data_IF_729582351863
#
_entry.id   IF_729582351863
#
_cell.length_a   1.000
_cell.length_b   1.000
_cell.length_c   1.000
_cell.angle_alpha   90.00
_cell.angle_beta   90.00
_cell.angle_gamma   90.00
#
_symmetry.space_group_name_H-M   'P 1'
#
loop_
_entity.id
_entity.type
_entity.pdbx_description
1 polymer ?
#
# COMPACT_ATOMS: atom_id res chain seq x y z
N UNK A 1 -18.91 20.99 -9.22
CA UNK A 1 -19.80 19.84 -8.70
C UNK A 1 -21.05 20.57 -7.88
N UNK A 2 -21.96 20.38 -7.78
CA UNK A 2 -22.95 20.97 -6.86
C UNK A 2 -22.50 20.34 -5.53
N UNK A 3 -23.04 21.02 -4.34
CA UNK A 3 -23.17 20.52 -3.27
C UNK A 3 -24.36 19.18 -2.71
N UNK A 4 -24.92 19.15 -3.54
CA UNK A 4 -25.80 18.18 -3.60
C UNK A 4 -25.15 16.83 -3.97
N UNK A 5 -24.48 16.81 -5.22
CA UNK A 5 -23.44 15.61 -5.71
C UNK A 5 -22.71 15.29 -4.51
N UNK A 6 -21.63 16.21 -3.99
CA UNK A 6 -20.95 15.85 -3.38
C UNK A 6 -21.20 15.04 -1.77
N UNK A 7 -22.66 15.63 -1.42
CA UNK A 7 -22.97 15.27 -0.22
C UNK A 7 -23.86 13.68 -0.21
N UNK A 8 -23.84 13.54 -1.76
CA UNK A 8 -24.30 11.70 -2.40
C UNK A 8 -23.10 11.17 -2.56
N UNK A 9 -21.68 11.39 -3.13
CA UNK A 9 -21.08 10.69 -2.76
C UNK A 9 -20.22 10.77 -1.50
N UNK A 10 -20.03 11.34 -0.32
CA UNK A 10 -19.87 11.04 0.93
C UNK A 10 -20.75 10.35 1.60
N UNK A 11 -22.25 10.11 1.14
CA UNK A 11 -23.11 9.19 1.90
C UNK A 11 -22.58 7.57 1.44
N UNK A 12 -22.93 7.74 0.27
CA UNK A 12 -22.05 6.21 -0.84
C UNK A 12 -20.79 5.71 0.10
N UNK A 13 -19.84 6.74 0.24
CA UNK A 13 -18.72 6.33 0.89
C UNK A 13 -18.85 5.95 1.90
N UNK A 14 -19.29 6.76 3.06
CA UNK A 14 -19.95 5.98 4.42
C UNK A 14 -20.51 4.81 4.57
N UNK A 15 -21.46 4.73 3.99
CA UNK A 15 -22.31 3.20 3.38
C UNK A 15 -21.31 1.93 3.18
N UNK A 16 -20.28 2.22 2.27
CA UNK A 16 -19.60 1.49 1.65
C UNK A 16 -18.33 1.24 2.28
N UNK A 17 -17.78 1.89 3.35
CA UNK A 17 -16.52 2.00 4.17
C UNK A 17 -17.45 1.62 5.49
N UNK A 18 -18.24 1.51 5.70
CA UNK A 18 -19.34 1.10 7.01
C UNK A 18 -19.92 -0.42 6.87
N UNK A 19 -20.04 -0.83 5.74
CA UNK A 19 -20.34 -1.87 5.63
C UNK A 19 -19.69 -2.92 5.41
N UNK A 20 -18.01 -2.87 4.76
CA UNK A 20 -17.05 -3.52 4.79
C UNK A 20 -16.23 -3.27 5.91
N UNK A 21 -16.24 -2.54 6.82
CA UNK A 21 -15.19 -1.90 7.80
C UNK A 21 -15.77 -2.96 9.25
N UNK A 22 -17.31 -3.74 8.70
CA UNK A 22 -17.95 -4.52 9.55
C UNK A 22 -17.48 -5.67 10.07
N UNK A 23 -16.04 -6.30 9.48
CA UNK A 23 -16.28 -7.55 9.37
C UNK A 23 -14.54 -7.94 9.44
N UNK A 24 -14.01 -8.67 9.45
CA UNK A 24 -12.62 -8.64 9.33
C UNK A 24 -12.38 -9.32 7.41
N UNK A 25 -11.33 -8.22 7.29
CA UNK A 25 -10.88 -8.50 5.91
C UNK A 25 -8.99 -8.93 5.89
N UNK A 26 -8.40 -10.00 6.89
CA UNK A 26 -6.59 -10.55 6.43
C UNK A 26 -6.56 -10.70 5.30
N UNK A 27 -5.79 -10.45 4.69
CA UNK A 27 -5.02 -10.98 3.61
C UNK A 27 -5.27 -12.47 2.98
N UNK A 28 -5.95 -13.09 2.09
CA UNK A 28 -6.05 -14.11 1.42
C UNK A 28 -6.94 -14.86 2.60
N UNK A 29 -7.78 -14.30 2.82
CA UNK A 29 -9.33 -14.93 3.90
C UNK A 29 -10.25 -14.73 3.08
N UNK A 30 -11.34 -15.56 3.64
CA UNK A 30 -12.58 -15.48 3.26
C UNK A 30 -13.34 -14.22 3.42
N UNK A 31 -13.07 -13.42 4.57
CA UNK A 31 -13.58 -12.24 4.37
C UNK A 31 -13.28 -11.29 3.90
N UNK A 32 -11.65 -11.24 3.21
CA UNK A 32 -10.88 -10.72 1.84
C UNK A 32 -12.34 -10.58 0.71
N UNK A 33 -12.07 -12.36 0.84
CA UNK A 33 -12.58 -12.63 -0.82
C UNK A 33 -14.59 -12.28 -0.34
N UNK A 34 -15.32 -12.29 0.50
CA UNK A 34 -16.43 -11.32 1.24
C UNK A 34 -16.28 -9.73 0.21
N UNK A 35 -15.56 -9.03 1.11
CA UNK A 35 -14.71 -7.54 0.33
C UNK A 35 -14.71 -7.44 -0.97
N UNK A 36 -14.24 -8.59 -1.38
CA UNK A 36 -14.21 -8.16 -3.32
C UNK A 36 -15.60 -8.73 -3.77
N UNK A 37 -16.41 -9.26 -3.28
CA UNK A 37 -17.74 -9.53 -3.95
C UNK A 37 -18.40 -8.28 -3.52
N UNK A 38 -18.50 -7.70 -2.61
CA UNK A 38 -19.30 -6.51 -2.38
C UNK A 38 -18.91 -5.29 -3.07
N UNK A 39 -17.92 -5.29 -3.44
CA UNK A 39 -17.20 -4.26 -4.29
C UNK A 39 -17.42 -4.44 -5.87
N UNK A 40 -17.34 -5.99 -6.32
CA UNK A 40 -17.54 -6.17 -8.16
C UNK A 40 -18.79 -5.70 -7.64
N UNK A 41 -19.74 -5.93 -6.78
CA UNK A 41 -21.72 -5.88 -6.92
C UNK A 41 -21.46 -4.45 -6.76
N UNK A 42 -21.77 -3.52 -6.18
CA UNK A 42 -21.01 -1.98 -6.18
C UNK A 42 -20.72 -1.38 -6.96
N UNK A 43 -19.66 -1.89 -8.12
CA UNK A 43 -19.23 -1.20 -9.32
C UNK A 43 -19.84 -1.66 -10.48
N UNK A 44 -20.37 -3.16 -10.54
CA UNK A 44 -21.15 -3.72 -11.28
C UNK A 44 -22.61 -2.43 -11.59
N UNK A 45 -22.92 -2.28 -10.50
CA UNK A 45 -24.44 -1.44 -10.08
C UNK A 45 -24.01 0.16 -10.46
N UNK A 46 -22.80 0.40 -10.32
CA UNK A 46 -22.52 1.71 -11.41
C UNK A 46 -21.75 1.77 -12.82
N UNK A 47 -22.33 0.77 -13.58
CA UNK A 47 -21.84 0.46 -14.32
C UNK A 47 -20.76 -0.52 -15.00
N UNK A 48 -20.02 -0.49 -13.96
CA UNK A 48 -18.78 -1.02 -14.75
C UNK A 48 -18.97 -2.67 -15.16
N UNK A 49 -17.67 -2.92 -15.82
CA UNK A 49 -17.65 -4.86 -16.12
C UNK A 49 -16.88 -4.95 -15.14
N UNK A 50 -17.12 -5.67 -13.75
CA UNK A 50 -16.45 -5.81 -13.09
C UNK A 50 -16.24 -7.17 -12.77
N UNK A 51 -15.15 -7.84 -12.68
CA UNK A 51 -15.06 -9.04 -12.65
C UNK A 51 -14.24 -9.40 -11.32
N UNK A 52 -14.01 -10.38 -10.76
CA UNK A 52 -13.52 -11.09 -9.54
C UNK A 52 -12.04 -11.99 -10.65
N UNK A 53 -11.34 -11.60 -10.16
CA UNK A 53 -9.98 -12.26 -10.28
C UNK A 53 -9.17 -13.24 -9.15
N UNK A 54 -9.31 -14.41 -9.23
CA UNK A 54 -8.42 -15.08 -8.57
C UNK A 54 -7.01 -15.30 -8.67
N UNK A 55 -6.13 -14.76 -7.68
CA UNK A 55 -4.88 -14.88 -7.74
C UNK A 55 -3.90 -15.78 -6.07
N UNK A 56 -2.84 -16.06 -6.87
CA UNK A 56 -2.12 -16.67 -5.60
C UNK A 56 -1.52 -15.64 -4.46
N UNK A 57 -1.59 -16.45 -3.25
CA UNK A 57 -1.08 -14.91 -1.98
C UNK A 57 -0.93 -16.20 -1.09
N UNK A 58 -0.16 -15.44 0.03
CA UNK A 58 0.43 -16.31 1.11
C UNK A 58 0.13 -15.61 2.73
N UNK A 59 -0.65 -14.46 2.63
CA UNK A 59 -1.75 -13.77 2.83
C UNK A 59 -0.58 -13.58 4.47
N UNK A 60 0.38 -13.19 4.44
CA UNK A 60 0.90 -12.78 5.37
C UNK A 60 2.95 -12.31 5.11
N UNK A 61 3.38 -11.11 5.70
CA UNK A 61 4.48 -10.72 5.89
C UNK A 61 4.90 -11.01 7.41
N UNK A 62 4.73 -10.98 8.28
CA UNK A 62 5.22 -12.02 9.45
C UNK A 62 5.70 -12.79 9.71
N UNK A 63 5.14 -14.14 9.44
CA UNK A 63 5.99 -15.16 9.03
C UNK A 63 7.06 -15.69 8.33
N UNK A 64 7.39 -14.78 7.44
CA UNK A 64 8.50 -15.38 6.57
C UNK A 64 9.80 -14.84 6.98
N UNK A 65 9.57 -13.08 7.71
CA UNK A 65 10.73 -11.99 8.01
C UNK A 65 10.28 -12.19 9.08
N UNK A 66 9.39 -13.06 10.50
CA UNK A 66 9.69 -13.65 11.74
C UNK A 66 10.69 -14.93 11.44
N UNK A 67 10.62 -15.92 11.08
CA UNK A 67 11.35 -16.63 10.59
C UNK A 67 12.66 -16.88 10.34
N UNK A 68 12.35 -15.86 9.57
CA UNK A 68 14.22 -15.43 8.73
C UNK A 68 15.19 -15.04 9.78
N UNK A 69 14.28 -13.39 10.39
CA UNK A 69 15.03 -12.75 11.94
C UNK A 69 15.17 -13.70 12.93
N UNK A 70 14.45 -14.84 13.28
CA UNK A 70 14.26 -15.86 14.39
C UNK A 70 16.09 -16.84 14.07
N UNK A 71 15.67 -17.27 12.52
CA UNK A 71 16.95 -17.79 12.37
C UNK A 71 18.37 -17.19 12.74
N UNK A 72 18.08 -15.99 12.28
CA UNK A 72 19.42 -15.05 11.91
C UNK A 72 20.15 -14.83 13.53
N UNK A 73 19.05 -14.45 14.21
CA UNK A 73 19.27 -14.44 15.58
C UNK A 73 20.04 -15.40 16.55
N UNK A 74 19.06 -16.57 16.15
CA UNK A 74 19.32 -17.69 16.92
C UNK A 74 21.25 -18.45 16.55
N UNK A 75 21.57 -17.96 15.13
CA UNK A 75 22.63 -18.23 14.18
C UNK A 75 23.68 -17.63 15.13
N UNK A 76 23.41 -16.31 15.31
CA UNK A 76 24.21 -15.42 16.12
C UNK A 76 24.96 -15.65 17.67
N UNK A 77 23.70 -16.72 18.51
CA UNK A 77 24.15 -16.76 19.82
C UNK A 77 25.03 -17.93 19.24
N UNK A 78 25.10 -18.76 18.35
CA UNK A 78 26.72 -20.14 18.43
C UNK A 78 27.64 -19.54 18.33
N UNK A 79 28.55 -20.60 18.40
CA UNK A 79 30.08 -20.35 18.41
C UNK A 79 30.37 -20.73 17.00
N UNK A 80 29.63 -21.02 16.57
CA UNK A 80 29.87 -21.89 14.84
C UNK A 80 29.80 -20.47 13.60
N UNK A 81 31.28 -19.75 13.27
CA UNK A 81 31.11 -18.89 12.41
C UNK A 81 30.93 -19.21 11.11
N UNK A 82 30.70 -20.72 10.66
CA UNK A 82 30.35 -21.08 9.54
C UNK A 82 28.81 -21.24 9.25
N UNK A 83 27.90 -21.01 10.46
CA UNK A 83 27.01 -21.39 10.55
C UNK A 83 26.00 -19.87 10.99
N UNK A 84 26.59 -19.08 11.32
CA UNK A 84 26.60 -17.73 11.36
C UNK A 84 26.84 -16.80 10.18
N UNK A 85 28.08 -17.15 9.05
CA UNK A 85 27.96 -17.04 7.50
C UNK A 85 26.45 -17.01 6.72
N UNK A 86 26.46 -18.14 7.03
CA UNK A 86 25.65 -19.06 6.15
C UNK A 86 24.10 -18.79 6.24
N UNK A 87 23.29 -18.83 7.47
CA UNK A 87 22.42 -18.59 7.63
C UNK A 87 21.96 -16.53 7.33
N UNK A 88 23.24 -16.23 8.24
CA UNK A 88 23.19 -14.73 7.98
C UNK A 88 22.80 -14.24 6.73
N UNK A 89 23.82 -14.81 5.74
CA UNK A 89 23.81 -14.25 4.06
C UNK A 89 22.54 -14.92 3.52
N UNK A 90 21.86 -15.89 4.05
CA UNK A 90 20.68 -16.44 3.37
C UNK A 90 19.45 -16.00 3.77
N UNK A 91 19.48 -15.52 5.16
CA UNK A 91 18.61 -14.60 5.65
C UNK A 91 18.37 -12.77 5.54
N UNK A 92 19.71 -12.34 4.57
CA UNK A 92 20.05 -11.14 4.71
C UNK A 92 19.42 -11.32 2.78
N UNK A 93 19.65 -12.38 2.10
CA UNK A 93 19.30 -12.02 0.92
C UNK A 93 17.91 -12.73 0.82
N UNK A 94 16.74 -13.30 1.17
CA UNK A 94 15.63 -13.53 1.57
C UNK A 94 14.83 -12.04 2.17
N UNK A 95 14.96 -11.82 2.91
CA UNK A 95 14.93 -10.05 3.57
C UNK A 95 14.48 -9.57 2.52
N UNK A 96 15.97 -9.43 1.85
CA UNK A 96 16.29 -8.18 0.80
C UNK A 96 15.38 -8.57 -0.51
N UNK A 97 14.93 -9.34 -0.99
CA UNK A 97 14.16 -10.00 -1.92
C UNK A 97 12.92 -9.92 -1.62
N UNK A 98 12.11 -10.33 0.14
CA UNK A 98 11.05 -10.07 0.08
C UNK A 98 10.68 -8.94 0.43
N UNK A 99 11.46 -7.63 0.89
CA UNK A 99 11.32 -6.22 1.53
C UNK A 99 11.17 -5.48 -0.11
N UNK A 100 11.95 -5.85 -1.00
CA UNK A 100 12.52 -5.23 -2.03
C UNK A 100 11.45 -4.93 -3.33
N UNK A 101 10.46 -5.71 -3.22
CA UNK A 101 9.62 -6.33 -4.15
C UNK A 101 10.13 -6.97 -4.93
N UNK A 102 10.84 -8.03 -4.37
CA UNK A 102 11.59 -8.98 -5.56
C UNK A 102 10.56 -10.36 -5.29
N UNK A 103 11.31 -11.17 -5.90
CA UNK A 103 10.54 -12.25 -6.31
C UNK A 103 9.58 -13.10 -4.88
N UNK A 104 10.49 -13.00 -3.99
CA UNK A 104 9.61 -13.81 -2.84
C UNK A 104 10.06 -15.33 -2.72
N UNK A 105 11.12 -15.23 -3.25
CA UNK A 105 11.34 -16.81 -2.99
C UNK A 105 11.27 -17.84 -1.77
N UNK A 106 11.71 -16.85 -0.41
CA UNK A 106 11.68 -17.67 0.42
C UNK A 106 10.03 -18.28 0.76
N UNK A 107 9.25 -16.80 0.80
CA UNK A 107 8.24 -17.42 1.72
C UNK A 107 7.35 -18.14 0.41
N UNK A 108 7.57 -17.81 -1.17
CA UNK A 108 7.18 -19.32 -2.26
C UNK A 108 7.26 -20.34 -1.51
N UNK A 109 8.55 -20.41 -0.97
CA UNK A 109 9.36 -21.97 -0.75
C UNK A 109 8.57 -22.66 0.25
N UNK A 110 8.91 -22.01 1.66
CA UNK A 110 8.32 -21.99 2.82
C UNK A 110 7.12 -21.80 3.71
N UNK A 111 6.28 -21.09 3.00
CA UNK A 111 4.97 -21.07 3.34
C UNK A 111 4.15 -21.80 2.30
N UNK A 112 2.68 -22.05 3.66
CA UNK A 112 1.45 -22.69 2.17
C UNK A 112 1.03 -21.04 1.34
N UNK A 113 0.67 -21.97 -0.08
CA UNK A 113 -0.25 -20.55 -0.96
C UNK A 113 -1.88 -20.69 -0.66
N UNK A 114 -2.06 -19.97 -0.45
CA UNK A 114 -3.46 -19.52 -0.11
C UNK A 114 -3.98 -18.86 -1.56
N UNK A 115 -5.36 -18.62 -1.53
CA UNK A 115 -6.18 -17.80 -2.67
C UNK A 115 -6.67 -16.23 -1.99
N UNK A 116 -6.32 -15.26 -3.15
CA UNK A 116 -6.36 -13.88 -3.03
C UNK A 116 -7.54 -13.54 -4.28
N UNK A 117 -8.06 -12.51 -3.93
CA UNK A 117 -9.06 -12.21 -4.94
C UNK A 117 -8.83 -10.33 -5.30
N UNK A 118 -8.90 -10.17 -6.56
CA UNK A 118 -8.46 -8.82 -6.91
C UNK A 118 -10.18 -8.20 -7.60
N UNK A 119 -10.61 -7.20 -7.45
CA UNK A 119 -11.85 -6.67 -8.64
C UNK A 119 -11.12 -5.86 -9.47
N UNK A 120 -11.38 -6.62 -10.98
CA UNK A 120 -10.84 -5.47 -11.58
C UNK A 120 -12.42 -5.19 -12.96
N UNK A 121 -12.81 -3.51 -12.44
CA UNK A 121 -13.42 -3.58 -13.12
C UNK A 121 -13.54 -2.65 -14.22
N UNK A 122 -14.37 -2.56 -15.67
CA UNK A 122 -13.87 -1.69 -16.55
C UNK A 122 -15.10 -0.57 -16.83
N UNK A 123 -14.46 1.08 -17.12
CA UNK A 123 -15.04 1.88 -17.29
C UNK A 123 -14.89 2.72 -18.04
N UNK A 124 -15.41 3.72 -18.80
CA UNK A 124 -14.62 5.13 -19.39
C UNK A 124 -15.08 4.01 -21.11
N UNK A 125 -13.92 4.57 -21.85
CA UNK A 125 -14.20 4.03 -23.29
C UNK A 125 -13.44 2.57 -23.57
N UNK A 126 -13.81 1.81 -23.95
CA UNK A 126 -12.57 0.64 -23.71
C UNK A 126 -11.69 0.49 -24.68
N UNK A 127 -12.58 1.28 -25.80
CA UNK A 127 -11.59 1.33 -27.12
C UNK A 127 -10.55 2.45 -27.08
N UNK A 128 -10.91 3.33 -26.15
CA UNK A 128 -9.41 4.22 -25.93
C UNK A 128 -7.97 3.78 -26.22
N UNK A 129 -7.15 4.68 -26.56
CA UNK A 129 -5.85 4.79 -26.67
C UNK A 129 -5.42 4.83 -25.52
N UNK A 130 -5.57 5.36 -24.56
CA UNK A 130 -4.98 5.51 -23.31
C UNK A 130 -5.87 4.60 -22.12
N UNK A 131 -4.83 4.58 -21.59
CA UNK A 131 -5.58 3.23 -20.33
C UNK A 131 -5.21 3.63 -19.16
N UNK A 132 -5.83 4.27 -17.91
CA UNK A 132 -6.02 4.84 -16.73
C UNK A 132 -5.95 3.65 -15.54
N UNK A 133 -5.20 3.05 -14.76
CA UNK A 133 -5.65 1.84 -13.70
C UNK A 133 -5.96 2.94 -12.32
N UNK A 134 -6.81 2.74 -11.74
CA UNK A 134 -7.09 3.38 -10.51
C UNK A 134 -6.85 2.02 -9.52
N UNK A 135 -5.77 1.87 -8.36
CA UNK A 135 -5.33 0.57 -7.49
C UNK A 135 -5.96 1.39 -6.14
N UNK A 136 -6.40 0.75 -5.33
CA UNK A 136 -6.99 0.41 -4.07
C UNK A 136 -7.11 -0.62 -3.80
N UNK A 137 -6.48 -1.22 -2.29
CA UNK A 137 -6.81 -2.58 -1.75
C UNK A 137 -7.95 -2.67 -0.52
N UNK A 138 -8.07 -3.69 -0.86
CA UNK A 138 -9.63 -3.78 0.36
C UNK A 138 -9.31 -5.37 1.80
N UNK A 139 -8.44 -5.63 1.53
CA UNK A 139 -7.74 -6.28 2.73
C UNK A 139 -7.38 -5.32 3.90
N UNK A 140 -7.27 -6.07 4.92
CA UNK A 140 -6.38 -5.11 6.25
C UNK A 140 -5.47 -5.31 7.21
N UNK A 141 -4.59 -4.91 8.05
CA UNK A 141 -3.76 -5.08 8.39
C UNK A 141 -4.04 -5.66 10.43
N UNK A 142 -3.35 -6.54 10.80
CA UNK A 142 -2.96 -6.86 11.78
C UNK A 142 -2.40 -5.49 12.50
N UNK A 143 -3.00 -5.22 13.68
CA UNK A 143 -2.48 -3.96 14.56
C UNK A 143 -1.44 -4.47 15.16
N UNK A 144 -0.24 -3.02 15.70
CA UNK A 144 0.96 -3.57 16.33
C UNK A 144 1.48 -2.61 17.26
N UNK A 145 2.02 -2.67 18.34
CA UNK A 145 2.19 -1.12 19.08
C UNK A 145 3.40 -0.64 17.95
N UNK A 146 4.19 -1.27 17.32
CA UNK A 146 4.95 -0.46 16.51
C UNK A 146 4.33 0.01 15.79
N UNK A 147 3.10 0.49 15.61
CA UNK A 147 1.76 1.46 14.47
C UNK A 147 1.04 2.27 15.57
N UNK A 148 1.48 2.49 16.88
CA UNK A 148 0.82 3.19 17.66
C UNK A 148 0.95 4.54 17.58
N UNK A 149 -0.06 5.42 17.51
CA UNK A 149 -0.15 6.99 17.29
C UNK A 149 0.73 7.77 18.19
N UNK A 150 0.41 6.83 19.16
CA UNK A 150 1.42 8.17 20.64
C UNK A 150 2.40 7.96 20.47
N UNK A 151 3.28 7.28 19.27
CA UNK A 151 5.06 7.29 19.05
C UNK A 151 4.97 8.97 18.10
N UNK A 152 4.16 8.75 17.28
CA UNK A 152 4.24 9.60 16.16
C UNK A 152 4.17 11.17 17.08
N UNK A 153 2.89 11.41 17.58
CA UNK A 153 2.17 12.09 18.50
C UNK A 153 3.35 12.68 19.71
N UNK A 154 3.92 11.84 20.38
CA UNK A 154 5.16 12.28 21.52
C UNK A 154 6.20 12.50 20.45
N UNK A 155 6.53 12.03 19.83
CA UNK A 155 7.81 12.26 18.73
C UNK A 155 7.88 14.17 18.07
N UNK A 156 6.18 14.21 17.31
CA UNK A 156 5.61 15.44 16.97
C UNK A 156 6.07 16.86 17.91
N UNK A 157 5.10 15.91 18.81
CA UNK A 157 4.50 17.43 20.33
C UNK A 157 5.97 17.75 20.55
N UNK A 158 7.00 16.90 21.30
CA UNK A 158 8.37 17.10 21.77
C UNK A 158 9.28 17.52 20.46
N UNK A 159 9.03 17.52 19.57
CA UNK A 159 10.50 18.06 18.94
C UNK A 159 9.84 18.50 17.21
N UNK A 160 9.07 19.61 17.07
CA UNK A 160 8.01 20.15 16.34
C UNK A 160 8.72 20.29 15.16
N UNK A 161 10.04 20.53 15.41
CA UNK A 161 10.71 21.71 14.21
C UNK A 161 11.36 20.14 13.52
N UNK A 162 11.75 18.98 14.08
CA UNK A 162 12.08 17.95 13.52
C UNK A 162 11.09 17.09 13.01
N UNK A 163 10.06 17.55 13.23
CA UNK A 163 8.92 16.85 12.25
C UNK A 163 8.63 17.99 11.29
N UNK A 164 8.78 18.88 11.42
CA UNK A 164 8.52 20.37 10.33
C UNK A 164 9.16 19.37 9.16
N UNK A 165 10.65 19.69 9.07
CA UNK A 165 11.71 19.21 8.18
C UNK A 165 11.53 18.08 7.68
N UNK A 166 10.70 17.08 8.56
CA UNK A 166 10.97 15.51 7.81
C UNK A 166 10.41 15.34 6.51
N UNK A 167 11.19 14.83 5.55
CA UNK A 167 10.81 14.78 4.41
C UNK A 167 10.70 13.07 4.16
N UNK A 168 10.43 12.15 4.94
CA UNK A 168 10.77 10.72 4.88
C UNK A 168 10.20 10.20 6.35
N UNK A 169 9.82 8.98 6.20
CA UNK A 169 9.00 8.18 7.29
C UNK A 169 10.25 7.39 7.85
N UNK A 170 10.43 6.98 9.19
CA UNK A 170 11.37 6.44 9.77
C UNK A 170 11.38 4.96 8.66
N UNK A 171 12.69 4.55 8.78
CA UNK A 171 13.11 3.42 7.95
C UNK A 171 12.93 2.01 9.05
N UNK A 172 11.91 1.96 9.40
CA UNK A 172 11.58 0.53 10.06
C UNK A 172 11.93 -0.82 9.77
N UNK A 173 12.20 -1.11 8.44
CA UNK A 173 12.69 -2.25 8.00
C UNK A 173 14.68 -1.95 7.66
N UNK A 174 14.47 -1.28 8.18
CA UNK A 174 16.65 -1.00 8.23
C UNK A 174 16.82 -2.13 9.50
N UNK A 175 16.22 -1.67 10.63
CA UNK A 175 16.58 -2.62 12.03
C UNK A 175 16.46 -4.42 11.51
N UNK A 176 15.49 -4.58 10.73
CA UNK A 176 15.22 -6.30 10.36
C UNK A 176 16.00 -6.56 8.78
N UNK A 177 16.39 -5.81 8.58
CA UNK A 177 17.41 -5.98 7.44
C UNK A 177 18.99 -6.19 8.20
N UNK A 178 19.24 -5.50 8.69
CA UNK A 178 20.83 -5.07 9.49
C UNK A 178 20.73 -5.98 10.51
N UNK A 179 19.89 -6.82 11.16
CA UNK A 179 20.06 -8.05 12.13
C UNK A 179 20.74 -8.96 11.26
N UNK A 180 20.41 -9.67 9.87
CA UNK A 180 20.78 -10.81 9.74
C UNK A 180 22.19 -10.54 8.64
N UNK A 181 22.42 -9.28 8.17
CA UNK A 181 23.23 -8.86 7.78
C UNK A 181 24.32 -8.89 8.88
N UNK A 182 24.36 -8.13 9.92
CA UNK A 182 25.41 -8.22 10.99
C UNK A 182 25.93 -9.82 11.60
N UNK A 183 24.72 -10.38 11.36
CA UNK A 183 25.00 -12.14 11.58
C UNK A 183 25.63 -12.73 10.74
N UNK A 184 26.02 -12.16 9.54
CA UNK A 184 26.99 -12.79 8.37
C UNK A 184 28.28 -12.42 8.48
N UNK A 185 28.20 -10.72 8.86
CA UNK A 185 29.56 -9.96 8.79
C UNK A 185 29.95 -10.88 10.07
N UNK A 186 29.57 -11.10 11.05
CA UNK A 186 29.89 -11.50 12.52
C UNK A 186 30.49 -13.32 12.47
N UNK A 187 30.48 -13.29 11.65
CA UNK A 187 30.87 -14.85 10.82
C UNK A 187 32.03 -14.62 10.31
N UNK A 188 32.02 -14.31 9.36
CA UNK A 188 33.03 -13.56 8.21
C UNK A 188 34.43 -12.66 9.31
N UNK A 189 33.67 -12.17 10.21
CA UNK A 189 35.32 -11.05 11.16
C UNK A 189 35.56 -11.92 12.24
N UNK A 190 34.66 -13.24 12.78
CA UNK A 190 34.36 -13.49 13.82
C UNK A 190 34.20 -12.39 15.70
N UNK A 191 33.63 -11.02 15.19
CA UNK A 191 33.84 -10.16 15.65
C UNK A 191 32.27 -10.15 17.01
N UNK A 192 33.07 -10.08 18.35
CA UNK A 192 31.91 -10.33 19.22
C UNK A 192 31.02 -9.36 19.44
N UNK A 193 30.97 -8.18 18.90
CA UNK A 193 29.98 -6.77 18.91
C UNK A 193 28.82 -6.95 17.87
N UNK A 194 29.33 -7.16 16.77
CA UNK A 194 28.73 -7.60 15.32
C UNK A 194 27.99 -9.06 16.22
N UNK A 195 28.09 -9.75 16.62
CA UNK A 195 27.37 -10.78 17.09
C UNK A 195 26.60 -10.34 17.92
N UNK A 196 26.80 -9.72 19.12
CA UNK A 196 25.75 -8.98 20.03
C UNK A 196 24.80 -8.26 19.11
N UNK A 197 25.22 -7.15 18.55
CA UNK A 197 24.10 -6.20 17.65
C UNK A 197 23.41 -7.15 16.75
N UNK A 198 23.83 -7.77 16.23
CA UNK A 198 23.10 -9.37 15.35
C UNK A 198 22.23 -10.19 16.13
N UNK A 199 22.45 -10.72 16.98
CA UNK A 199 21.10 -11.25 17.97
C UNK A 199 20.25 -10.27 18.42
N UNK A 200 20.68 -9.34 19.09
CA UNK A 200 19.74 -7.97 19.61
C UNK A 200 18.72 -7.73 18.68
N UNK A 201 19.20 -7.01 17.53
CA UNK A 201 18.28 -6.66 16.21
C UNK A 201 17.44 -7.87 15.81
N UNK A 202 17.96 -9.18 15.12
CA UNK A 202 17.57 -10.40 14.86
C UNK A 202 16.20 -10.42 15.28
N UNK A 203 16.65 -10.93 17.35
CA UNK A 203 15.50 -11.78 17.93
C UNK A 203 14.96 -10.40 18.18
N UNK A 204 14.90 -9.14 18.33
CA UNK A 204 13.91 -8.13 18.23
C UNK A 204 12.77 -7.72 17.14
N UNK A 205 13.16 -8.12 16.21
CA UNK A 205 12.39 -7.65 14.87
C UNK A 205 11.60 -9.35 14.97
N UNK A 206 11.86 -10.63 15.17
CA UNK A 206 11.14 -11.55 16.00
C UNK A 206 10.09 -11.45 16.66
N UNK A 207 10.79 -11.13 17.49
CA UNK A 207 9.65 -10.61 18.51
C UNK A 207 8.55 -9.59 17.82
N UNK A 208 9.16 -8.68 17.07
CA UNK A 208 8.21 -7.98 17.07
C UNK A 208 7.44 -8.51 15.78
N UNK A 209 7.88 -8.99 15.00
CA UNK A 209 6.56 -10.04 13.87
C UNK A 209 5.78 -10.85 14.60
N UNK A 210 6.01 -11.68 15.66
CA UNK A 210 5.43 -12.15 16.62
C UNK A 210 4.53 -11.67 17.29
N UNK A 211 4.49 -10.52 17.74
CA UNK A 211 3.62 -9.84 18.16
C UNK A 211 2.87 -9.10 17.43
N UNK A 212 3.17 -8.83 15.84
CA UNK A 212 2.24 -8.69 14.70
C UNK A 212 1.19 -9.71 14.23
N UNK A 213 1.72 -10.86 14.13
CA UNK A 213 0.98 -11.99 13.76
C UNK A 213 -0.13 -12.43 14.93
N UNK A 214 0.33 -12.23 16.16
CA UNK A 214 -0.52 -12.57 16.98
C UNK A 214 -2.03 -11.67 18.02
N UNK A 215 -1.71 -10.15 17.02
CA UNK A 215 -2.97 -9.74 16.94
C UNK A 215 -4.08 -9.42 15.98
N UNK A 216 -4.91 -9.28 16.29
CA UNK A 216 -6.47 -9.09 15.19
C UNK A 216 -6.24 -7.65 14.24
N UNK A 217 -7.15 -7.67 13.59
CA UNK A 217 -6.98 -7.35 12.29
C UNK A 217 -7.88 -5.67 12.31
N UNK A 218 -7.21 -5.00 11.90
CA UNK A 218 -7.90 -3.54 12.20
C UNK A 218 -9.30 -3.56 11.30
N UNK A 219 -10.26 -2.74 11.31
CA UNK A 219 -11.26 -2.74 10.30
C UNK A 219 -11.08 -1.86 9.25
N UNK A 220 -9.92 -1.47 8.85
CA UNK A 220 -9.18 -1.01 7.92
C UNK A 220 -9.92 0.50 7.08
N UNK A 221 -10.87 1.52 8.19
CA UNK A 221 -11.55 2.35 7.37
C UNK A 221 -10.82 3.41 6.30
N UNK A 222 -9.58 3.76 6.74
CA UNK A 222 -8.52 4.25 6.40
C UNK A 222 -8.01 3.45 5.26
N UNK A 223 -7.44 2.64 5.71
CA UNK A 223 -6.39 1.84 5.52
C UNK A 223 -6.95 0.38 4.94
N UNK A 224 -7.17 0.32 3.77
CA UNK A 224 -7.65 1.11 2.53
C UNK A 224 -8.80 0.95 2.51
N UNK A 225 -10.03 1.17 2.84
CA UNK A 225 -11.17 1.20 2.69
C UNK A 225 -11.86 2.33 1.94
N UNK A 226 -11.46 3.64 2.33
CA UNK A 226 -10.76 4.91 1.76
C UNK A 226 -10.71 5.25 0.13
N UNK A 227 -9.49 4.01 -0.14
CA UNK A 227 -9.14 3.99 -1.05
C UNK A 227 -10.23 3.57 -2.28
N UNK A 228 -10.85 2.42 -1.56
CA UNK A 228 -11.93 1.57 -1.89
C UNK A 228 -13.06 2.56 -2.79
N UNK A 229 -13.63 3.60 -1.85
CA UNK A 229 -14.67 4.81 -1.56
C UNK A 229 -14.26 4.97 -2.81
N UNK A 230 -12.96 5.50 -3.25
CA UNK A 230 -12.74 6.67 -4.30
C UNK A 230 -13.05 5.71 -5.32
N UNK A 231 -12.43 4.74 -5.99
CA UNK A 231 -13.14 3.57 -6.90
C UNK A 231 -14.43 3.37 -6.99
N UNK A 232 -15.18 3.47 -5.95
CA UNK A 232 -16.81 3.26 -6.18
C UNK A 232 -17.09 4.68 -6.88
N UNK A 233 -17.04 5.66 -6.26
CA UNK A 233 -16.88 7.25 -6.46
C UNK A 233 -16.73 7.93 -7.82
N UNK A 234 -15.37 7.37 -8.76
CA UNK A 234 -15.20 6.97 -9.73
C UNK A 234 -16.09 6.46 -10.75
N UNK A 235 -16.39 5.19 -10.02
CA UNK A 235 -17.62 4.44 -11.14
C UNK A 235 -18.44 5.56 -11.47
N UNK A 236 -18.79 5.73 -10.65
CA UNK A 236 -20.34 6.50 -10.28
C UNK A 236 -20.03 7.64 -11.13
N UNK A 237 -19.40 8.95 -11.20
CA UNK A 237 -19.22 9.79 -11.60
C UNK A 237 -18.96 9.41 -13.26
N UNK A 238 -17.93 8.73 -13.52
CA UNK A 238 -18.24 7.93 -15.12
C UNK A 238 -19.33 7.63 -15.64
N UNK A 239 -20.39 6.85 -15.12
CA UNK A 239 -21.36 6.38 -15.49
C UNK A 239 -21.89 7.49 -15.72
N UNK A 240 -22.37 8.51 -15.17
CA UNK A 240 -23.02 10.09 -14.83
C UNK A 240 -22.70 11.02 -16.02
N UNK A 241 -21.20 10.88 -16.27
CA UNK A 241 -20.61 11.79 -17.29
C UNK A 241 -19.75 10.72 -18.19
N UNK A 242 -19.95 10.18 -18.99
CA UNK A 242 -18.69 9.05 -19.77
C UNK A 242 -17.74 9.91 -20.66
N UNK A 243 -16.50 9.20 -20.59
CA UNK A 243 -15.34 9.72 -20.68
C UNK A 243 -14.94 8.68 -21.74
N UNK A 244 -14.82 9.90 -23.50
CA UNK A 244 -14.76 8.97 -24.26
C UNK A 244 -12.59 8.73 -24.80
N UNK A 245 -12.35 8.06 -25.37
CA UNK A 245 -10.96 7.77 -25.68
C UNK A 245 -10.26 7.32 -24.87
N UNK A 246 -10.45 7.43 -23.18
CA UNK A 246 -9.80 6.65 -22.46
C UNK A 246 -9.90 5.68 -21.65
N UNK A 247 -9.96 4.71 -21.60
CA UNK A 247 -10.09 3.22 -21.06
C UNK A 247 -9.49 3.13 -19.48
N UNK A 248 -10.61 2.77 -18.59
CA UNK A 248 -10.42 3.38 -17.45
C UNK A 248 -10.45 1.75 -16.94
N UNK A 249 -9.78 1.66 -15.57
CA UNK A 249 -9.45 0.07 -15.75
C UNK A 249 -9.89 0.46 -13.36
N UNK A 250 -10.40 -0.09 -12.88
CA UNK A 250 -11.13 0.43 -11.32
C UNK A 250 -10.37 -0.85 -10.57
N UNK A 251 -9.28 -1.10 -10.01
CA UNK A 251 -8.85 -2.36 -9.67
C UNK A 251 -8.93 -2.38 -8.32
N UNK A 252 -9.70 -2.85 -7.32
CA UNK A 252 -9.65 -3.53 -6.14
C UNK A 252 -8.70 -4.56 -5.70
N UNK A 253 -7.50 -4.40 -5.01
CA UNK A 253 -6.88 -5.38 -4.52
C UNK A 253 -6.57 -6.23 -3.55
N UNK A 254 -6.68 -7.31 -3.40
CA UNK A 254 -6.18 -7.94 -2.13
C UNK A 254 -4.75 -8.26 -1.81
N UNK A 255 -4.87 -8.67 -0.38
CA UNK A 255 -3.15 -8.99 -0.11
C UNK A 255 -2.91 -8.12 -0.58
N UNK A 256 -2.68 -7.11 0.01
CA UNK A 256 -1.83 -5.79 -0.29
C UNK A 256 -1.30 -5.54 1.21
N UNK A 257 -1.72 -5.97 1.99
CA UNK A 257 -1.05 -6.22 3.47
C UNK A 257 -0.19 -7.15 3.57
N UNK A 258 -0.15 -8.13 3.17
CA UNK A 258 1.02 -9.15 2.38
C UNK A 258 2.15 -9.16 1.73
N UNK A 259 2.57 -7.88 1.44
CA UNK A 259 3.17 -6.96 0.51
C UNK A 259 2.70 -7.24 -0.89
N UNK A 260 1.88 -6.58 -1.07
CA UNK A 260 1.07 -6.71 -2.24
C UNK A 260 0.86 -7.91 -3.60
N UNK A 261 0.83 -8.61 -2.79
CA UNK A 261 0.45 -10.39 -3.40
C UNK A 261 -0.81 -10.01 -4.43
N UNK A 262 -1.53 -9.59 -4.31
CA UNK A 262 -2.59 -9.22 -5.15
C UNK A 262 -2.32 -8.36 -6.29
N UNK A 263 -1.72 -7.35 -6.31
CA UNK A 263 -1.41 -6.80 -7.52
C UNK A 263 -0.10 -7.16 -7.99
N UNK A 264 0.76 -8.31 -7.80
CA UNK A 264 1.59 -8.99 -8.14
C UNK A 264 0.58 -9.78 -9.26
N UNK A 265 -0.11 -10.85 -8.51
CA UNK A 265 -1.34 -11.58 -9.62
C UNK A 265 -1.72 -10.51 -10.35
N UNK A 266 -2.98 -9.28 -10.16
CA UNK A 266 -2.85 -8.51 -11.49
C UNK A 266 -1.87 -8.14 -12.44
N UNK A 267 -0.53 -7.90 -12.09
CA UNK A 267 0.64 -7.80 -12.59
C UNK A 267 0.92 -8.77 -13.87
N UNK A 268 1.02 -9.93 -13.41
CA UNK A 268 1.39 -11.48 -13.78
C UNK A 268 0.34 -11.70 -14.84
N UNK A 269 -0.72 -10.91 -14.67
CA UNK A 269 -2.02 -11.59 -15.73
C UNK A 269 -2.50 -10.21 -17.14
N UNK A 270 -2.13 -8.78 -16.45
CA UNK A 270 -2.59 -8.22 -17.09
C UNK A 270 -1.26 -7.35 -17.88
N UNK A 271 -0.12 -7.58 -17.45
CA UNK A 271 0.64 -6.17 -17.62
C UNK A 271 0.97 -6.44 -19.38
N UNK A 272 1.03 -7.71 -19.56
CA UNK A 272 1.51 -8.07 -20.97
C UNK A 272 0.50 -7.56 -22.04
N UNK A 273 -0.90 -7.15 -21.70
CA UNK A 273 -1.91 -6.79 -22.46
C UNK A 273 -1.79 -5.02 -22.42
N UNK A 274 -1.61 -4.53 -21.48
CA UNK A 274 -1.18 -3.15 -20.93
C UNK A 274 0.26 -2.45 -21.37
N UNK A 275 0.81 -1.70 -22.49
CA UNK A 275 1.80 -1.52 -23.18
C UNK A 275 2.27 0.23 -22.16
N UNK A 276 3.10 -0.31 -21.85
CA UNK A 276 3.66 0.75 -20.71
C UNK A 276 3.40 2.56 -21.56
N UNK A 277 3.39 2.61 -22.63
CA UNK A 277 3.64 3.51 -23.43
C UNK A 277 2.54 4.67 -23.16
N UNK A 278 1.19 4.08 -23.11
CA UNK A 278 -0.39 4.39 -22.96
C UNK A 278 -1.11 3.79 -21.82
N UNK A 279 0.03 3.89 -20.69
CA UNK A 279 -0.77 3.01 -19.50
C UNK A 279 -0.19 3.88 -17.86
N UNK A 280 -1.56 4.28 -17.48
CA UNK A 280 -0.77 5.42 -16.72
C UNK A 280 -1.54 4.16 -14.79
N UNK A 281 -0.83 4.34 -13.93
CA UNK A 281 -0.60 3.68 -12.78
C UNK A 281 -1.44 4.85 -11.92
N UNK A 282 -2.73 5.21 -10.90
CA UNK A 282 -2.78 6.41 -10.31
C UNK A 282 -3.26 5.02 -8.74
N UNK A 283 -2.62 4.84 -8.07
CA UNK A 283 -2.64 4.78 -6.46
C UNK A 283 -3.21 5.79 -6.00
N UNK A 284 -4.10 4.72 -5.22
CA UNK A 284 -5.03 5.37 -3.95
C UNK A 284 -4.94 4.68 -2.96
N UNK A 285 -4.40 5.26 -1.73
CA UNK A 285 -4.41 4.58 -0.43
C UNK A 285 -3.74 5.58 0.74
N UNK A 286 -4.92 5.15 1.52
CA UNK A 286 -5.44 6.05 2.82
C UNK A 286 -5.16 7.17 2.56
N UNK A 287 -6.38 7.66 2.01
CA UNK A 287 -6.99 9.10 1.52
C UNK A 287 -8.18 9.72 2.42
N UNK A 288 -8.40 9.07 3.75
CA UNK A 288 -9.31 9.06 5.15
C UNK A 288 -8.35 10.14 6.19
N UNK A 289 -7.98 10.65 5.89
CA UNK A 289 -6.98 11.74 7.04
C UNK A 289 -7.60 12.69 6.56
N UNK A 290 -7.33 13.56 7.53
CA UNK A 290 -7.62 15.51 7.11
C UNK A 290 -6.40 16.30 5.83
N UNK A 291 -5.59 15.47 5.79
CA UNK A 291 -4.71 16.66 4.61
C UNK A 291 -4.10 15.58 3.98
N UNK A 292 -4.70 15.30 2.86
CA UNK A 292 -4.47 15.15 0.90
C UNK A 292 -2.78 15.29 1.03
N UNK A 293 -2.30 14.29 0.29
CA UNK A 293 -0.32 14.63 -0.35
C UNK A 293 -0.89 13.67 -1.37
N UNK A 294 0.20 14.11 -2.25
CA UNK A 294 0.62 12.72 -3.27
C UNK A 294 2.13 12.89 -3.01
N UNK A 295 2.91 11.33 -2.69
CA UNK A 295 3.94 10.79 -2.43
C UNK A 295 4.84 11.33 -3.65
N UNK A 296 6.13 11.87 -3.58
CA UNK A 296 7.37 11.65 -4.30
C UNK A 296 7.73 10.78 -4.50
N UNK A 297 8.05 9.39 -3.42
CA UNK A 297 8.59 8.12 -4.10
C UNK A 297 8.21 7.37 -2.63
N UNK A 298 8.77 6.33 -2.96
CA UNK A 298 8.28 5.00 -1.99
C UNK A 298 9.39 3.72 -1.86
N UNK A 299 9.17 3.44 -1.05
CA UNK A 299 10.40 2.08 -1.38
C UNK A 299 10.88 1.64 0.21
N UNK A 300 10.71 0.52 0.42
CA UNK A 300 11.05 0.29 2.17
C UNK A 300 13.04 0.08 2.25
N UNK A 301 13.41 -0.62 1.75
CA UNK A 301 15.04 -0.77 1.38
C UNK A 301 15.63 0.36 0.55
N UNK A 302 15.19 0.26 -1.07
CA UNK A 302 15.71 0.97 -1.96
C UNK A 302 14.58 1.63 -2.32
N UNK A 303 14.56 3.10 -2.52
CA UNK A 303 13.41 4.36 -2.62
C UNK A 303 13.75 4.22 -4.23
N UNK A 304 12.05 4.70 -4.65
CA UNK A 304 12.20 4.85 -6.17
C UNK A 304 10.93 5.95 -6.11
N UNK A 305 11.00 7.05 -6.82
CA UNK A 305 10.39 8.21 -7.31
C UNK A 305 9.09 8.07 -8.02
N UNK A 306 8.00 8.67 -7.65
CA UNK A 306 7.25 8.47 -8.95
C UNK A 306 7.28 9.67 -9.92
N UNK A 307 6.44 8.96 -10.92
CA UNK A 307 6.89 10.11 -12.45
C UNK A 307 6.22 11.60 -12.04
N UNK A 308 7.20 12.35 -12.86
CA UNK A 308 7.07 13.53 -12.33
C UNK A 308 5.77 14.85 -12.72
N UNK A 309 6.09 14.53 -14.14
CA UNK A 309 4.79 14.90 -14.94
C UNK A 309 3.51 14.43 -14.35
N UNK A 310 3.32 13.42 -13.51
CA UNK A 310 1.95 12.88 -13.47
C UNK A 310 1.60 13.70 -11.59
N UNK A 311 2.87 13.34 -10.65
CA UNK A 311 2.77 14.48 -9.87
C UNK A 311 2.20 15.88 -10.51
N UNK A 312 2.64 16.24 -11.20
CA UNK A 312 2.58 17.49 -11.38
C UNK A 312 0.97 17.64 -12.50
N UNK A 313 0.34 17.23 -12.49
CA UNK A 313 -0.68 16.53 -13.10
C UNK A 313 -1.84 16.84 -12.52
N UNK A 314 -1.49 15.98 -11.42
CA UNK A 314 -2.41 15.17 -9.87
C UNK A 314 -2.45 17.36 -9.06
N UNK A 315 -1.21 17.55 -9.07
CA UNK A 315 -1.29 18.70 -8.14
C UNK A 315 -1.93 19.94 -9.23
N UNK A 316 -1.89 19.80 -10.58
CA UNK A 316 -2.77 21.23 -11.11
C UNK A 316 -4.31 21.07 -11.15
N UNK A 317 -4.75 19.25 -11.03
CA UNK A 317 -6.07 19.24 -10.92
C UNK A 317 -6.37 19.17 -9.18
N UNK A 318 -5.73 19.42 -8.33
CA UNK A 318 -6.13 19.67 -7.09
C UNK A 318 -6.40 21.02 -7.23
N UNK A 319 -5.16 21.71 -7.73
CA UNK A 319 -5.26 23.40 -7.58
C UNK A 319 -6.89 23.48 -8.49
N UNK A 320 -6.92 23.42 -9.48
CA UNK A 320 -8.49 24.06 -10.53
C UNK A 320 -8.99 24.16 -9.33
N UNK A 321 -9.12 22.66 -8.77
CA UNK A 321 -10.67 22.28 -7.69
C UNK A 321 -10.44 23.43 -5.88
N UNK A 322 -9.23 23.87 -6.55
CA UNK A 322 -8.69 24.53 -4.65
C UNK A 322 -9.23 23.46 -3.43
N UNK A 323 -8.42 22.13 -3.95
CA UNK A 323 -8.31 21.63 -3.02
C UNK A 323 -6.36 21.14 -2.44
N UNK A 324 -6.27 21.61 -1.21
CA UNK A 324 -4.67 21.84 -0.97
C UNK A 324 -4.36 20.09 -0.95
N UNK A 325 -3.06 20.02 -1.53
CA UNK A 325 -2.36 19.03 -1.62
C UNK A 325 -1.20 19.09 -1.36
N UNK A 326 -0.21 18.38 -0.02
CA UNK A 326 0.86 18.40 0.50
C UNK A 326 1.59 17.08 -0.69
N UNK A 327 3.13 17.80 -0.99
CA UNK A 327 4.05 17.44 -1.48
C UNK A 327 5.29 17.29 -0.81
N UNK A 328 6.37 16.88 -1.50
CA UNK A 328 7.49 16.59 -0.52
C UNK A 328 7.45 15.73 0.54
N UNK A 329 6.65 14.64 0.51
CA UNK A 329 7.29 13.47 1.26
C UNK A 329 6.85 12.13 0.63
N UNK A 330 8.56 11.38 1.42
CA UNK A 330 8.33 10.26 0.74
C UNK A 330 8.33 9.19 2.07
N UNK A 331 7.58 8.18 1.67
CA UNK A 331 7.48 6.79 2.62
C UNK A 331 8.41 5.85 2.49
N UNK A 332 9.00 5.22 3.87
CA UNK A 332 9.62 4.10 3.62
C UNK A 332 8.52 2.88 3.93
N UNK A 333 7.76 2.78 2.88
CA UNK A 333 6.70 1.51 3.04
C UNK A 333 6.82 1.41 1.40
N UNK A 334 5.91 0.41 1.00
CA UNK A 334 5.34 0.36 0.24
C UNK A 334 3.79 0.26 -0.46
N UNK A 335 3.35 0.64 -1.48
CA UNK A 335 2.02 0.69 -1.64
C UNK A 335 1.95 -0.33 -3.01
N UNK A 336 0.90 -0.37 -3.35
CA UNK A 336 0.03 -1.48 -4.85
C UNK A 336 0.82 -0.73 -5.61
N UNK A 337 1.44 0.59 -5.91
CA UNK A 337 1.85 1.16 -6.93
C UNK A 337 3.44 1.45 -6.95
N UNK A 338 3.95 0.32 -6.55
CA UNK A 338 5.70 0.02 -6.17
C UNK A 338 5.68 -0.96 -7.45
N UNK A 339 4.62 -2.20 -7.36
CA UNK A 339 4.49 -2.82 -8.61
C UNK A 339 4.79 -2.37 -9.68
N UNK A 340 3.58 -1.48 -10.40
CA UNK A 340 3.15 -1.04 -11.73
C UNK A 340 4.96 0.12 -11.77
N UNK A 341 5.29 0.88 -10.58
CA UNK A 341 6.53 1.58 -10.93
C UNK A 341 7.50 0.89 -11.46
N UNK A 342 7.95 -0.42 -10.26
CA UNK A 342 9.06 -1.46 -10.91
C UNK A 342 8.68 -1.93 -12.44
N UNK A 343 7.62 -1.94 -12.48
CA UNK A 343 7.73 -3.03 -14.20
C UNK A 343 7.50 -1.35 -15.10
N UNK A 344 7.65 -0.12 -14.98
CA UNK A 344 8.63 1.14 -15.95
C UNK A 344 6.72 1.48 -16.07
N UNK A 345 5.99 0.92 -15.70
CA UNK A 345 4.67 2.10 -15.66
C UNK A 345 4.86 4.03 -15.13
N UNK A 346 4.29 4.66 -15.69
CA UNK A 346 4.04 6.07 -15.27
C UNK A 346 3.37 5.53 -14.25
N UNK A 347 3.32 5.90 -13.07
CA UNK A 347 2.85 5.70 -11.75
C UNK A 347 2.49 6.98 -10.72
N UNK A 348 1.61 7.26 -10.30
CA UNK A 348 1.30 8.13 -9.02
C UNK A 348 0.54 7.78 -7.79
N UNK A 349 1.03 8.08 -6.97
CA UNK A 349 0.07 7.59 -5.27
C UNK A 349 -0.79 9.00 -4.60
N UNK A 350 -2.04 9.16 -4.40
CA UNK A 350 -2.90 9.91 -3.74
C UNK A 350 -2.60 9.09 -2.47
N UNK A 351 -2.92 10.05 -1.26
CA UNK A 351 -2.91 9.63 -0.34
C UNK A 351 -2.90 10.71 1.10
N UNK A 352 -3.25 10.13 2.39
CA UNK A 352 -3.66 11.46 3.31
C UNK A 352 -2.66 11.12 4.48
N UNK A 353 -2.83 12.51 5.28
CA UNK A 353 -2.02 12.58 6.77
C UNK A 353 -2.46 13.38 7.12
N UNK A 354 -1.94 12.93 8.96
CA UNK A 354 -2.33 13.35 9.91
C UNK A 354 -1.21 14.66 10.06
N UNK A 355 -1.76 15.71 11.48
CA UNK A 355 -0.70 16.87 11.44
C UNK A 355 0.80 15.97 12.24
N UNK A 356 0.94 15.03 12.00
CA UNK A 356 1.79 14.19 12.35
C UNK A 356 2.75 13.17 11.31
N UNK A 357 2.51 13.66 9.87
CA UNK A 357 2.58 13.34 8.80
C UNK A 357 3.00 11.87 8.56
N UNK A 358 1.42 11.17 9.16
CA UNK A 358 1.47 9.88 8.99
C UNK A 358 -0.34 9.33 8.56
N UNK A 359 -0.54 8.52 7.90
CA UNK A 359 -2.32 8.33 7.84
C UNK A 359 -2.38 8.26 9.25
N UNK A 360 -3.78 8.63 10.01
CA UNK A 360 -4.70 8.50 10.73
C UNK A 360 -4.64 7.10 10.75
N UNK A 361 -4.81 6.86 12.31
CA UNK A 361 -4.79 5.38 12.60
C UNK A 361 -4.27 4.32 12.27
N UNK A 362 -3.05 4.36 11.12
CA UNK A 362 -2.58 3.44 10.42
C UNK A 362 -2.46 2.22 10.83
N UNK A 363 -2.40 1.16 11.18
CA UNK A 363 -2.90 -0.01 11.42
C UNK A 363 -2.68 -0.14 12.72
N UNK A 364 -3.96 0.59 13.45
CA UNK A 364 -4.76 0.62 14.84
C UNK A 364 -5.66 0.18 14.85
N UNK A 365 -6.33 -0.35 15.50
CA UNK A 365 -7.54 -0.63 16.09
C UNK A 365 -8.69 0.23 16.02
N UNK A 366 -8.61 1.92 15.92
CA UNK A 366 -9.62 3.19 15.91
C UNK A 366 -9.66 3.05 14.40
N UNK A 367 -8.80 2.68 13.58
CA UNK A 367 -9.08 2.57 12.15
C UNK A 367 -10.67 2.14 11.42
N UNK A 368 -11.29 2.76 12.21
CA UNK A 368 -12.84 2.39 12.20
C UNK A 368 -13.63 3.20 11.06
N UNK A 369 -14.95 3.13 10.60
CA UNK A 369 -15.40 4.13 9.45
C UNK A 369 -15.82 5.33 9.73
N UNK A 370 -16.32 5.66 11.55
CA UNK A 370 -16.63 6.66 11.93
C UNK A 370 -15.35 7.74 12.18
N UNK A 371 -14.02 7.32 12.20
CA UNK A 371 -12.82 8.02 12.10
C UNK A 371 -11.86 8.22 10.64
N UNK A 372 -13.27 8.13 9.63
CA UNK A 372 -12.40 8.20 8.64
C UNK A 372 -12.87 10.03 8.44
N UNK A 373 -12.09 10.77 7.84
CA UNK A 373 -12.21 12.15 7.22
C UNK A 373 -12.98 11.94 6.01
N UNK A 374 -14.55 11.74 5.39
CA UNK A 374 -14.89 11.78 4.19
C UNK A 374 -14.87 13.08 3.60
N UNK A 375 -14.66 14.16 3.79
CA UNK A 375 -14.51 15.44 3.10
C UNK A 375 -12.92 14.89 2.18
N UNK A 376 -12.11 14.57 2.64
CA UNK A 376 -11.03 14.09 2.35
C UNK A 376 -11.01 13.04 1.46
N UNK A 377 -12.01 11.82 1.46
CA UNK A 377 -12.19 10.53 0.37
C UNK A 377 -13.12 11.33 -0.99
N UNK A 378 -13.80 12.03 -0.31
CA UNK A 378 -14.20 12.91 -1.91
C UNK A 378 -13.65 13.75 -2.08
N UNK A 379 -12.76 14.59 -1.89
CA UNK A 379 -11.82 15.35 -2.43
C UNK A 379 -10.73 14.67 -3.32
N UNK A 380 -10.41 13.37 -2.94
CA UNK A 380 -9.52 12.44 -3.26
C UNK A 380 -10.50 11.94 -4.41
N UNK A 381 -11.53 11.47 -4.86
CA UNK A 381 -12.69 11.19 -5.66
C UNK A 381 -12.70 12.74 -6.86
N UNK A 382 -12.68 13.70 -6.43
CA UNK A 382 -12.64 14.68 -7.25
C UNK A 382 -11.86 15.27 -8.17
N UNK A 383 -10.30 14.60 -7.76
CA UNK A 383 -9.10 14.95 -7.85
C UNK A 383 -8.65 14.53 -8.65
N UNK A 384 -8.84 12.66 -8.75
CA UNK A 384 -8.81 11.48 -9.53
C UNK A 384 -9.67 11.93 -10.90
N UNK A 385 -11.05 12.24 -10.58
CA UNK A 385 -12.08 12.73 -12.01
C UNK A 385 -11.12 13.70 -12.70
N UNK A 386 -10.63 14.81 -12.03
CA UNK A 386 -9.97 15.72 -12.80
C UNK A 386 -9.10 15.61 -13.35
N UNK A 387 -8.00 14.90 -12.66
CA UNK A 387 -6.70 13.95 -13.08
C UNK A 387 -7.27 13.50 -14.90
N UNK A 388 -8.20 12.37 -14.83
CA UNK A 388 -8.90 11.79 -15.96
C UNK A 388 -9.10 12.54 -16.96
N UNK A 389 -10.15 13.76 -16.68
CA UNK A 389 -10.75 14.99 -17.55
C UNK A 389 -10.07 15.62 -18.45
N UNK A 390 -8.67 15.95 -17.41
CA UNK A 390 -7.93 17.13 -18.18
C UNK A 390 -6.64 17.09 -18.22
N UNK A 391 -5.99 16.31 -17.25
CA UNK A 391 -4.56 16.65 -17.24
C UNK A 391 -3.41 15.43 -17.27
N UNK A 392 -4.70 14.08 -17.86
CA UNK A 392 -3.45 12.84 -18.32
C UNK A 392 -2.62 13.87 -19.37
N UNK A 393 -1.36 13.49 -19.31
CA UNK A 393 -0.04 13.49 -19.78
C UNK A 393 -0.41 12.89 -21.14
N UNK A 394 -0.67 13.00 -22.74
CA UNK A 394 -0.22 12.58 -23.71
C UNK A 394 0.46 11.25 -23.86
N UNK A 395 0.47 10.55 -24.35
CA UNK A 395 1.22 9.82 -24.60
C UNK A 395 2.24 10.22 -25.76
N UNK A 396 3.37 11.02 -25.61
CA UNK A 396 4.27 11.41 -26.14
C UNK A 396 3.75 11.51 -27.76
N UNK A 397 4.16 13.05 -28.13
CA UNK A 397 4.33 13.47 -29.70
C UNK A 397 5.98 12.89 -29.85
#
# INVERSE_FOLDING_TARGET
MTTAKRDQLEARSRQLIGELASFERPSASDGEKRAAVIIAEQLSADGCDAELEQERAHGTYWWPLGLLTLASGLAALTNSRLLRSFIGAVSAAALADDISGGGQWFRRAALPQRATWNVVAEAGDRGGSETVVFVAHHDAANWSLLFSPRLPEFFGDRFPGQLERAKTTPPIMFPVFAGPLLTLLSGLTGSKLLRRLAATLSLGSALVFAEIGSRDVVPGGNDNLSGVAVLAGLARLLRDQPLDGVRVMLVSTGSEESFMEGMRGFAARHFDSLPAESTTFVCVDSVGSPTLMQLEGEGMLKMADFDEDLKDALSQAAAELKIPLVRGLRFRNATDGLISMQAGYRTVMLGSISSYKAPSNYHWPTDTAENVDYESVVNATLICERLLRAHLPSAIN
#
